data_IF_500039283451
#
_entry.id   IF_500039283451
#
_cell.length_a   1.000
_cell.length_b   1.000
_cell.length_c   1.000
_cell.angle_alpha   90.00
_cell.angle_beta   90.00
_cell.angle_gamma   90.00
#
_symmetry.space_group_name_H-M   'P 1'
#
loop_
_entity.id
_entity.type
_entity.pdbx_description
1 polymer ?
#
# COMPACT_ATOMS: atom_id res chain seq x y z
N UNK A 1 2.06 6.59 20.02
CA UNK A 1 1.29 5.96 19.62
C UNK A 1 2.22 5.43 18.53
N UNK A 2 2.10 3.48 17.89
CA UNK A 2 3.52 3.00 17.08
C UNK A 2 3.83 3.82 15.89
N UNK A 3 4.36 4.95 14.99
CA UNK A 3 4.00 5.02 13.88
C UNK A 3 4.00 4.08 12.95
N UNK A 4 4.55 2.78 12.76
CA UNK A 4 4.46 1.82 11.56
C UNK A 4 2.49 0.93 11.88
N UNK A 5 1.94 1.56 12.71
CA UNK A 5 0.86 0.81 13.68
C UNK A 5 -0.38 1.94 12.58
N UNK A 6 0.05 3.03 13.42
CA UNK A 6 -0.79 4.24 12.36
C UNK A 6 -0.23 4.10 10.67
N UNK A 7 0.50 3.85 10.20
CA UNK A 7 0.53 3.36 9.28
C UNK A 7 -0.44 2.67 8.35
N UNK A 8 -0.13 1.44 8.68
CA UNK A 8 -0.76 0.26 8.20
C UNK A 8 -2.21 0.43 8.41
N UNK A 9 -2.70 1.05 9.18
CA UNK A 9 -4.30 1.52 9.53
C UNK A 9 -4.51 2.05 8.19
N UNK A 10 -3.66 3.30 7.91
CA UNK A 10 -3.86 4.34 6.82
C UNK A 10 -4.17 3.42 5.51
N UNK A 11 -3.44 2.19 5.41
CA UNK A 11 -3.02 1.43 4.16
C UNK A 11 -4.11 1.28 3.78
N UNK A 12 -4.80 0.48 5.25
CA UNK A 12 -5.57 -0.52 4.97
C UNK A 12 -7.47 0.40 4.81
N UNK A 13 -7.38 1.65 5.05
CA UNK A 13 -8.50 2.88 4.48
C UNK A 13 -8.54 2.87 3.37
N UNK A 14 -6.61 2.90 2.44
CA UNK A 14 -6.51 3.26 1.11
C UNK A 14 -7.07 2.29 0.23
N UNK A 15 -6.78 0.97 0.48
CA UNK A 15 -6.86 -0.14 0.20
C UNK A 15 -8.44 -0.73 0.33
N UNK A 16 -9.07 -0.16 1.29
CA UNK A 16 -10.66 -0.45 1.13
C UNK A 16 -11.12 0.73 0.36
N UNK A 17 -10.63 1.90 0.49
CA UNK A 17 -11.33 3.12 -0.94
C UNK A 17 -11.03 2.27 -2.37
N UNK A 18 -9.85 1.65 -3.01
CA UNK A 18 -9.62 1.16 -3.47
C UNK A 18 -11.05 -0.25 -4.06
N UNK A 19 -11.06 -0.96 -2.98
CA UNK A 19 -11.53 -2.38 -3.26
C UNK A 19 -13.24 -1.45 -3.67
N UNK A 20 -13.77 -0.53 -2.72
CA UNK A 20 -14.80 -0.27 -3.16
C UNK A 20 -15.48 0.60 -4.24
N UNK A 21 -14.28 0.95 -5.22
CA UNK A 21 -14.15 1.35 -6.36
C UNK A 21 -15.06 0.00 -7.29
N UNK A 22 -15.95 0.14 -8.33
CA UNK A 22 -15.87 -0.52 -9.19
C UNK A 22 -14.75 -0.36 -10.64
N UNK A 23 -15.15 -1.66 -11.09
CA UNK A 23 -14.23 -1.73 -11.99
C UNK A 23 -14.49 -0.58 -13.69
N UNK A 24 -16.05 -0.87 -13.43
CA UNK A 24 -16.04 0.93 -14.68
C UNK A 24 -15.64 1.86 -14.06
N UNK A 25 -15.87 2.31 -12.84
CA UNK A 25 -15.26 3.74 -12.37
C UNK A 25 -13.87 3.78 -12.53
N UNK A 26 -13.45 2.64 -12.20
CA UNK A 26 -11.63 2.93 -12.00
C UNK A 26 -11.50 2.94 -13.43
N UNK A 27 -12.07 2.63 -14.25
CA UNK A 27 -11.43 2.08 -16.24
C UNK A 27 -11.71 3.78 -16.57
N UNK A 28 -13.33 4.41 -16.24
CA UNK A 28 -13.58 5.48 -15.88
C UNK A 28 -12.42 6.83 -15.81
N UNK A 29 -11.81 6.60 -14.49
CA UNK A 29 -10.88 7.65 -13.86
C UNK A 29 -9.17 7.02 -14.40
N UNK A 30 -9.06 6.12 -14.73
CA UNK A 30 -7.78 5.99 -15.38
C UNK A 30 -7.41 6.60 -16.90
N UNK A 31 -8.90 6.75 -17.77
CA UNK A 31 -9.21 7.16 -19.03
C UNK A 31 -9.50 8.57 -18.91
N UNK A 32 -9.17 8.90 -17.48
CA UNK A 32 -9.45 10.92 -17.51
C UNK A 32 -8.00 11.13 -16.88
N UNK A 33 -7.09 10.25 -16.89
CA UNK A 33 -5.55 10.87 -16.33
C UNK A 33 -4.74 11.61 -17.46
N UNK A 34 -4.11 12.57 -16.90
CA UNK A 34 -3.15 13.25 -18.02
C UNK A 34 -1.75 11.83 -18.34
N UNK A 35 -1.50 12.37 -19.50
CA UNK A 35 -0.67 10.80 -19.71
C UNK A 35 0.67 10.44 -19.37
N UNK A 36 1.33 11.18 -18.60
CA UNK A 36 1.98 11.63 -17.57
C UNK A 36 1.75 10.82 -16.37
N UNK A 37 0.40 10.92 -15.95
CA UNK A 37 0.35 10.12 -14.55
C UNK A 37 -0.05 8.39 -15.05
N UNK A 38 -0.54 8.47 -16.63
CA UNK A 38 -1.14 6.99 -17.07
C UNK A 38 0.07 5.96 -16.87
N UNK A 39 1.25 6.59 -17.54
CA UNK A 39 2.57 6.53 -17.87
C UNK A 39 3.04 5.86 -16.87
N UNK A 40 3.09 6.94 -15.47
CA UNK A 40 3.23 6.21 -14.22
C UNK A 40 2.45 5.27 -13.81
N UNK A 41 1.21 5.07 -14.09
CA UNK A 41 0.43 4.07 -13.31
C UNK A 41 1.24 2.50 -13.88
N UNK A 42 1.29 2.25 -15.59
CA UNK A 42 1.96 1.80 -16.29
C UNK A 42 3.01 0.74 -15.49
N UNK A 43 4.42 1.75 -15.37
CA UNK A 43 5.24 1.55 -14.68
C UNK A 43 5.18 1.38 -13.06
N UNK A 44 4.27 1.50 -12.32
CA UNK A 44 3.56 0.89 -11.34
C UNK A 44 2.99 -0.83 -11.24
N UNK A 45 2.42 -0.66 -12.37
CA UNK A 45 1.84 -1.86 -12.12
C UNK A 45 2.91 -2.90 -12.95
N UNK A 46 3.81 -2.84 -13.81
CA UNK A 46 4.53 -2.99 -13.86
C UNK A 46 4.33 -4.03 -15.70
N UNK A 47 3.37 -2.99 -16.32
CA UNK A 47 2.87 -3.37 -17.51
C UNK A 47 2.83 -2.49 -18.81
N UNK A 48 2.87 -2.67 -19.95
CA UNK A 48 3.77 -2.06 -20.63
C UNK A 48 2.21 -0.93 -21.40
N UNK A 49 2.33 0.20 -22.00
CA UNK A 49 1.88 1.61 -22.09
C UNK A 49 0.57 1.62 -23.06
N UNK A 50 1.05 -0.02 -23.66
CA UNK A 50 -0.43 -0.40 -24.86
C UNK A 50 -1.30 -1.67 -24.26
N UNK A 51 -1.03 -1.99 -22.74
CA UNK A 51 -2.04 -2.83 -22.08
C UNK A 51 -3.38 -2.39 -22.26
N UNK A 52 -3.76 -3.09 -22.76
CA UNK A 52 -5.82 -3.14 -22.77
C UNK A 52 -6.13 -3.16 -21.14
N UNK A 53 -5.91 -3.92 -20.78
CA UNK A 53 -6.35 -4.58 -19.22
C UNK A 53 -5.63 -4.32 -17.70
N UNK A 54 -5.80 -2.65 -18.24
CA UNK A 54 -5.04 -1.75 -17.29
C UNK A 54 -5.88 -1.67 -15.37
N UNK A 55 -7.26 -1.96 -16.41
CA UNK A 55 -7.73 -1.74 -14.45
C UNK A 55 -7.22 -3.19 -13.82
N UNK A 56 -7.34 -4.55 -14.17
CA UNK A 56 -6.86 -5.70 -13.76
C UNK A 56 -5.48 -5.63 -13.34
N UNK A 57 -4.47 -4.98 -13.80
CA UNK A 57 -3.03 -4.65 -13.66
C UNK A 57 -3.31 -3.99 -12.14
N UNK A 58 -3.68 -2.80 -12.28
CA UNK A 58 -4.00 -1.86 -10.94
C UNK A 58 -4.41 -2.44 -10.19
N UNK A 59 -5.75 -3.30 -9.99
CA UNK A 59 -6.34 -4.28 -9.07
C UNK A 59 -4.71 -4.94 -8.74
N UNK A 60 -4.19 -5.95 -9.00
CA UNK A 60 -2.46 -6.45 -8.55
C UNK A 60 -2.12 -6.26 -8.07
N UNK A 61 -1.66 -4.56 -8.48
CA UNK A 61 -0.40 -3.91 -8.07
C UNK A 61 -0.90 -3.53 -6.37
N UNK A 62 -1.91 -3.02 -6.60
CA UNK A 62 -3.11 -2.26 -5.19
C UNK A 62 -2.70 -3.51 -4.40
N UNK A 63 -3.06 -4.64 -4.62
CA UNK A 63 -3.27 -5.81 -3.80
C UNK A 63 -2.03 -6.56 -3.47
N UNK A 64 -0.69 -6.38 -4.04
CA UNK A 64 0.96 -6.73 -4.07
C UNK A 64 1.42 -5.27 -2.96
N UNK A 65 0.90 -3.93 -3.63
CA UNK A 65 1.03 -2.66 -3.22
C UNK A 65 1.17 -2.53 -1.74
N UNK A 66 0.75 -3.40 -0.62
CA UNK A 66 1.08 -3.07 0.38
C UNK A 66 2.21 -3.15 1.26
N UNK A 67 3.46 -4.26 0.79
CA UNK A 67 4.33 -4.25 0.90
C UNK A 67 5.73 -3.66 0.31
N UNK A 68 5.38 -3.39 -0.70
CA UNK A 68 6.24 -2.38 -1.29
C UNK A 68 6.07 -1.06 -1.75
N UNK A 69 4.70 -0.64 -1.54
CA UNK A 69 4.49 1.12 -1.16
C UNK A 69 3.70 1.51 -2.47
N UNK A 70 3.77 0.22 -3.26
CA UNK A 70 2.88 0.73 -4.92
C UNK A 70 1.27 0.93 -4.59
N UNK A 71 0.60 0.64 -3.14
CA UNK A 71 -0.43 0.86 -3.57
C UNK A 71 -0.55 2.38 -2.85
N UNK A 72 0.24 3.06 -2.12
CA UNK A 72 0.24 4.69 -1.73
C UNK A 72 0.56 4.89 -3.06
N UNK A 73 1.71 4.86 -3.60
CA UNK A 73 1.92 5.75 -5.16
C UNK A 73 1.11 5.30 -6.21
N UNK A 74 -0.18 4.47 -6.13
CA UNK A 74 -1.06 4.35 -6.90
C UNK A 74 -2.24 5.20 -7.06
N UNK A 75 -2.84 5.79 -5.17
CA UNK A 75 -3.46 6.06 -4.64
C UNK A 75 -2.86 7.71 -4.40
N UNK A 76 -1.83 7.74 -4.78
CA UNK A 76 -1.58 9.34 -5.02
C UNK A 76 -1.63 9.20 -6.03
N UNK A 77 -1.03 8.76 -7.71
CA UNK A 77 -1.26 9.36 -8.75
C UNK A 77 -2.83 9.51 -9.84
N UNK A 78 -3.71 8.15 -8.90
CA UNK A 78 -4.71 8.67 -9.34
C UNK A 78 -6.33 9.41 -8.95
N UNK A 79 -5.43 10.01 -7.44
CA UNK A 79 -5.96 10.82 -6.91
C UNK A 79 -5.60 12.04 -6.81
N UNK A 80 -4.44 12.48 -7.65
CA UNK A 80 -3.91 14.03 -7.71
C UNK A 80 -4.89 15.10 -8.34
N UNK A 81 -5.72 14.77 -9.13
CA UNK A 81 -6.78 15.98 -10.03
C UNK A 81 -7.11 16.08 -9.06
N UNK A 82 -7.92 14.97 -8.51
CA UNK A 82 -9.32 15.66 -7.14
C UNK A 82 -8.82 15.82 -5.96
N UNK A 83 -7.13 15.92 -5.53
CA UNK A 83 -6.46 16.59 -4.65
C UNK A 83 -6.13 17.92 -4.98
N UNK A 84 -5.78 18.10 -5.87
CA UNK A 84 -5.71 19.67 -6.48
C UNK A 84 -6.64 20.66 -6.50
N UNK A 85 -8.03 20.20 -7.04
CA UNK A 85 -9.53 20.79 -6.79
C UNK A 85 -9.67 20.77 -5.27
N UNK A 86 -9.57 20.17 -5.06
CA UNK A 86 -9.88 19.89 -2.82
C UNK A 86 -8.67 20.92 -2.43
N UNK A 87 -7.29 21.19 -2.78
CA UNK A 87 -6.47 22.29 -2.24
C UNK A 87 -7.40 23.74 -2.99
N UNK A 88 -7.27 23.92 -4.22
CA UNK A 88 -8.20 25.17 -5.03
C UNK A 88 -8.98 25.43 -4.35
N UNK A 89 -10.92 24.31 -4.04
CA UNK A 89 -11.52 25.06 -2.92
C UNK A 89 -11.14 25.36 -2.10
N UNK A 90 -10.35 24.84 -0.86
CA UNK A 90 -9.89 25.24 0.59
C UNK A 90 -9.16 26.02 0.86
N UNK A 91 -8.50 27.02 -0.65
CA UNK A 91 -7.53 27.65 -0.29
C UNK A 91 -6.40 28.19 0.84
N UNK A 92 -6.66 29.44 1.35
CA UNK A 92 -5.94 29.22 2.39
C UNK A 92 -6.47 28.62 3.43
N UNK A 93 -7.33 27.62 3.70
CA UNK A 93 -7.50 26.71 4.99
C UNK A 93 -6.89 24.96 4.31
N UNK A 94 -6.42 25.08 3.02
CA UNK A 94 -5.81 24.00 2.96
C UNK A 94 -5.08 22.99 3.69
N UNK A 95 -3.60 23.45 4.05
CA UNK A 95 -2.81 22.70 5.10
C UNK A 95 -3.47 22.20 6.09
N UNK A 96 -4.73 22.95 6.79
CA UNK A 96 -5.26 22.43 7.72
C UNK A 96 -6.83 22.95 8.11
N UNK A 97 -7.20 22.25 7.28
CA UNK A 97 -9.13 22.92 7.12
C UNK A 97 -9.59 22.02 8.53
N UNK A 98 -11.09 22.61 9.06
CA UNK A 98 -11.16 21.87 9.76
C UNK A 98 -12.36 21.13 8.65
N UNK A 99 -13.12 20.36 9.92
CA UNK A 99 -14.43 19.29 9.46
C UNK A 99 -15.30 19.67 8.68
N UNK A 100 -15.83 21.37 9.05
CA UNK A 100 -17.00 21.79 8.64
C UNK A 100 -16.35 22.21 7.24
N UNK A 101 -15.06 23.26 6.93
CA UNK A 101 -14.58 23.00 5.54
C UNK A 101 -14.40 22.27 4.67
N UNK A 102 -13.60 21.03 5.15
CA UNK A 102 -13.77 19.63 4.35
C UNK A 102 -14.94 19.44 3.96
N UNK A 103 -16.17 19.25 4.35
CA UNK A 103 -17.40 18.79 4.05
C UNK A 103 -18.26 19.80 3.44
N UNK A 104 -18.06 21.28 3.47
CA UNK A 104 -18.67 22.01 2.57
C UNK A 104 -17.97 21.96 1.05
N UNK A 105 -16.70 21.43 0.85
CA UNK A 105 -16.33 21.51 -0.15
C UNK A 105 -16.60 19.67 -1.63
N UNK A 106 -16.48 18.81 -0.33
CA UNK A 106 -16.97 17.53 -0.71
C UNK A 106 -18.28 17.13 -1.64
N UNK A 107 -19.25 18.00 -1.67
CA UNK A 107 -20.22 17.89 -2.57
C UNK A 107 -19.79 18.13 -4.20
N UNK A 108 -19.27 19.36 -4.08
CA UNK A 108 -18.56 19.73 -5.53
C UNK A 108 -17.49 18.58 -6.16
N UNK A 109 -16.93 18.24 -5.23
CA UNK A 109 -15.37 17.11 -5.54
C UNK A 109 -16.32 15.65 -5.87
N UNK A 110 -17.35 15.54 -4.98
CA UNK A 110 -18.05 14.06 -5.54
C UNK A 110 -18.83 14.76 -7.04
N UNK A 111 -19.04 15.74 -7.15
CA UNK A 111 -19.86 16.19 -8.92
C UNK A 111 -19.14 15.65 -9.71
N UNK A 112 -17.68 16.44 -9.55
CA UNK A 112 -16.62 16.62 -10.47
C UNK A 112 -16.06 15.18 -10.74
N UNK A 113 -15.40 14.21 -9.60
CA UNK A 113 -14.44 13.32 -9.39
C UNK A 113 -15.04 11.78 -9.24
N UNK A 114 -16.17 11.94 -9.06
CA UNK A 114 -16.98 10.61 -8.51
C UNK A 114 -16.73 10.49 -6.69
N UNK A 115 -17.49 10.19 -6.01
CA UNK A 115 -17.58 9.46 -4.89
C UNK A 115 -16.60 8.43 -4.84
N UNK A 116 -16.02 7.74 -5.74
CA UNK A 116 -15.26 6.59 -5.39
C UNK A 116 -13.79 7.27 -5.87
N UNK A 117 -13.73 8.23 -6.29
CA UNK A 117 -12.04 9.04 -6.35
C UNK A 117 -12.00 10.05 -5.16
N UNK A 118 -13.24 10.35 -4.75
CA UNK A 118 -12.74 11.26 -3.86
C UNK A 118 -12.56 10.26 -2.29
N UNK A 119 -12.80 9.24 -2.19
CA UNK A 119 -13.02 8.24 -1.14
C UNK A 119 -11.29 8.23 -1.49
N UNK A 120 -10.78 7.54 -2.36
CA UNK A 120 -9.72 7.04 -2.95
C UNK A 120 -8.04 8.37 -2.19
N UNK A 121 -8.89 9.66 -2.94
CA UNK A 121 -8.47 10.60 -2.04
C UNK A 121 -8.04 11.15 -0.99
N UNK A 122 -9.35 11.06 -0.05
CA UNK A 122 -9.26 11.23 1.56
C UNK A 122 -7.88 10.32 1.83
N UNK A 123 -8.34 8.90 1.61
CA UNK A 123 -7.54 7.78 1.95
C UNK A 123 -5.95 7.98 1.72
N UNK A 124 -5.75 8.17 0.51
CA UNK A 124 -4.53 8.96 -0.15
C UNK A 124 -3.76 9.85 0.75
N UNK A 125 -4.49 10.68 1.38
CA UNK A 125 -4.22 12.21 2.05
C UNK A 125 -3.60 11.56 4.02
N UNK A 126 -4.12 10.77 4.09
CA UNK A 126 -4.41 9.63 5.33
C UNK A 126 -3.05 8.72 5.42
N UNK A 127 -2.78 8.23 4.10
CA UNK A 127 -1.62 7.20 4.41
C UNK A 127 -0.24 8.36 3.91
N UNK A 128 -0.20 9.72 3.25
CA UNK A 128 0.49 10.83 3.38
C UNK A 128 0.78 11.46 4.87
N UNK A 129 0.37 11.17 5.49
CA UNK A 129 0.30 11.83 7.23
C UNK A 129 0.11 12.86 7.14
N UNK A 130 -0.65 13.64 6.12
CA UNK A 130 -1.30 14.83 6.32
C UNK A 130 -1.78 15.67 7.75
N UNK A 131 -1.17 16.78 8.23
CA UNK A 131 -1.85 17.14 9.56
C UNK A 131 -2.96 16.89 9.57
N UNK A 132 -4.06 17.15 8.58
CA UNK A 132 -5.61 16.83 8.97
C UNK A 132 -6.13 15.52 8.78
N UNK A 133 -4.91 14.09 8.55
CA UNK A 133 -5.39 12.65 8.68
C UNK A 133 -6.88 12.48 9.94
N UNK A 134 -6.70 13.07 11.19
CA UNK A 134 -7.45 12.31 11.93
C UNK A 134 -8.83 12.96 11.68
N UNK A 135 -9.20 14.00 11.11
CA UNK A 135 -10.71 14.43 11.05
C UNK A 135 -11.07 13.90 9.33
N UNK A 136 -9.95 13.58 8.46
CA UNK A 136 -9.91 12.29 7.62
C UNK A 136 -10.91 10.93 7.77
N UNK A 137 -9.69 10.70 8.54
CA UNK A 137 -10.34 9.30 9.23
C UNK A 137 -11.40 9.46 10.06
N UNK A 138 -11.90 10.32 10.74
CA UNK A 138 -13.20 10.23 11.16
C UNK A 138 -14.57 10.48 9.84
N UNK A 139 -14.31 11.17 8.89
CA UNK A 139 -15.39 11.23 7.89
C UNK A 139 -15.43 9.99 7.12
N UNK A 140 -14.29 8.99 7.04
CA UNK A 140 -14.65 7.73 6.26
C UNK A 140 -14.63 7.08 6.91
N UNK A 141 -15.27 7.43 8.21
CA UNK A 141 -15.82 6.00 9.19
C UNK A 141 -17.31 6.68 9.58
N UNK A 142 -17.83 7.62 9.91
CA UNK A 142 -19.10 7.94 10.25
C UNK A 142 -19.48 9.06 9.37
N UNK A 143 -19.06 9.93 8.09
CA UNK A 143 -19.96 10.48 7.46
C UNK A 143 -20.70 10.17 6.84
N UNK A 144 -22.30 10.33 6.84
CA UNK A 144 -22.84 9.62 6.01
C UNK A 144 -23.07 9.65 4.27
N UNK A 145 -22.32 10.47 3.77
CA UNK A 145 -21.95 10.73 2.39
C UNK A 145 -20.40 9.58 2.05
N UNK A 146 -19.05 9.91 2.39
CA UNK A 146 -17.91 9.53 2.10
C UNK A 146 -17.77 8.43 3.16
N UNK A 147 -18.14 7.99 3.91
CA UNK A 147 -17.94 6.72 4.51
C UNK A 147 -17.77 5.77 3.80
N UNK A 148 -16.60 4.91 4.28
CA UNK A 148 -16.51 3.53 3.43
C UNK A 148 -17.45 2.44 3.66
N UNK A 149 -17.69 1.88 2.84
CA UNK A 149 -18.56 0.27 3.06
C UNK A 149 -17.96 -0.61 3.98
N UNK A 150 -18.67 -1.08 4.69
CA UNK A 150 -18.02 -2.21 5.66
C UNK A 150 -16.94 -2.95 4.80
N UNK A 151 -15.72 -3.15 5.17
CA UNK A 151 -14.66 -4.26 4.36
C UNK A 151 -15.72 -5.46 4.55
N UNK A 152 -15.86 -6.10 3.64
CA UNK A 152 -16.28 -7.42 3.24
C UNK A 152 -14.89 -8.20 3.62
N UNK A 153 -15.51 -8.96 4.74
CA UNK A 153 -14.42 -10.17 5.53
C UNK A 153 -13.78 -11.07 4.46
N UNK A 154 -12.96 -11.13 3.35
CA UNK A 154 -12.86 -12.05 2.48
C UNK A 154 -12.75 -12.88 3.56
N UNK A 155 -13.13 -14.54 3.11
CA UNK A 155 -12.69 -15.44 3.95
C UNK A 155 -11.14 -15.46 3.63
N UNK A 156 -10.87 -15.84 4.89
CA UNK A 156 -9.10 -15.99 4.80
C UNK A 156 -9.27 -17.35 4.37
N UNK A 157 -8.69 -16.91 3.08
CA UNK A 157 -7.85 -17.94 2.29
C UNK A 157 -7.70 -19.35 3.15
N UNK A 158 -8.60 -20.19 3.32
CA UNK A 158 -8.06 -21.49 4.44
C UNK A 158 -6.62 -21.51 4.59
N UNK A 159 -6.22 -21.15 5.60
CA UNK A 159 -4.75 -21.38 5.96
C UNK A 159 -3.95 -23.00 5.45
N UNK A 160 -2.89 -22.35 4.61
CA UNK A 160 -2.50 -23.60 3.84
C UNK A 160 -2.23 -25.06 4.81
N UNK A 161 -3.01 -26.01 4.58
CA UNK A 161 -2.29 -26.76 6.08
C UNK A 161 -1.00 -26.67 5.80
N UNK A 162 -0.94 -26.52 6.93
CA UNK A 162 0.58 -26.68 7.24
C UNK A 162 1.23 -27.54 6.58
N UNK A 163 1.80 -26.85 5.41
CA UNK A 163 2.31 -27.61 4.36
C UNK A 163 3.15 -29.14 5.03
N UNK A 164 2.74 -30.32 5.01
CA UNK A 164 3.06 -31.63 5.36
C UNK A 164 4.64 -31.50 4.72
N UNK A 165 5.36 -31.49 6.04
CA UNK A 165 6.88 -31.66 6.00
C UNK A 165 7.50 -32.26 4.21
N UNK A 166 7.58 -31.57 3.43
CA UNK A 166 8.05 -31.94 2.06
C UNK A 166 9.44 -32.91 2.50
N UNK A 167 9.65 -34.25 2.57
CA UNK A 167 11.04 -34.97 2.58
C UNK A 167 12.17 -33.81 2.13
N UNK A 168 11.86 -33.23 1.40
CA UNK A 168 12.85 -32.46 0.37
C UNK A 168 13.35 -31.04 1.61
N UNK A 169 12.50 -30.68 1.90
CA UNK A 169 12.87 -29.12 2.51
C UNK A 169 13.25 -30.06 4.43
N UNK A 170 12.70 -31.22 5.05
CA UNK A 170 13.86 -31.66 6.02
C UNK A 170 15.61 -31.85 5.71
N UNK A 171 15.40 -32.91 4.52
CA UNK A 171 16.83 -32.79 3.19
C UNK A 171 17.35 -31.33 3.50
N UNK A 172 16.68 -30.17 2.82
CA UNK A 172 17.38 -29.22 3.15
C UNK A 172 18.25 -28.52 4.47
N UNK A 173 17.17 -28.77 5.13
CA UNK A 173 17.39 -28.50 6.84
C UNK A 173 19.04 -29.08 7.35
N UNK A 174 18.58 -30.52 6.86
CA UNK A 174 19.63 -31.40 7.39
C UNK A 174 21.27 -31.02 6.80
N UNK A 175 21.22 -30.29 5.38
CA UNK A 175 22.25 -30.17 4.35
C UNK A 175 23.33 -29.17 4.96
N UNK A 176 21.88 -27.87 5.21
CA UNK A 176 22.36 -26.66 5.69
C UNK A 176 23.32 -26.97 6.92
N UNK A 177 22.39 -27.74 8.04
CA UNK A 177 23.41 -28.01 9.52
C UNK A 177 24.31 -28.53 9.37
N UNK A 178 24.56 -29.70 8.39
CA UNK A 178 25.77 -30.21 7.98
C UNK A 178 26.80 -29.15 7.67
N UNK A 179 26.29 -28.22 6.47
CA UNK A 179 27.30 -27.37 6.03
C UNK A 179 27.88 -26.45 7.03
N UNK A 180 26.71 -25.77 7.97
CA UNK A 180 26.85 -24.96 9.06
C UNK A 180 28.53 -25.57 10.05
N UNK A 181 27.62 -27.15 10.11
CA UNK A 181 28.65 -27.68 11.37
C UNK A 181 30.66 -27.89 10.94
N UNK A 182 30.51 -28.22 9.75
CA UNK A 182 31.82 -28.02 8.93
C UNK A 182 32.48 -27.15 8.77
N UNK A 183 31.68 -25.82 8.53
CA UNK A 183 32.37 -23.97 8.83
C UNK A 183 33.18 -23.99 10.27
N UNK A 184 31.60 -23.94 11.01
CA UNK A 184 32.00 -23.64 12.45
C UNK A 184 33.37 -24.33 12.46
N UNK A 185 33.61 -26.00 12.88
CA UNK A 185 34.70 -27.01 13.29
C UNK A 185 36.09 -26.24 12.45
N UNK A 186 35.92 -26.02 11.15
CA UNK A 186 37.23 -25.12 10.34
C UNK A 186 37.36 -24.08 10.99
N UNK A 187 36.14 -23.33 11.22
CA UNK A 187 36.60 -21.83 12.05
C UNK A 187 37.03 -21.92 13.13
N UNK A 188 37.18 -22.92 13.73
CA UNK A 188 37.41 -23.46 15.22
C UNK A 188 38.97 -24.17 15.25
N UNK A 189 38.92 -24.82 14.23
CA UNK A 189 40.66 -25.29 14.11
C UNK A 189 41.19 -24.26 13.26
N UNK A 190 40.82 -22.96 12.65
CA UNK A 190 42.02 -21.99 12.47
C UNK A 190 42.03 -20.95 13.28
N UNK A 191 41.31 -20.89 14.63
CA UNK A 191 41.04 -20.51 15.67
C UNK A 191 41.91 -20.51 16.43
N UNK A 192 42.06 -21.84 16.89
CA UNK A 192 43.19 -22.56 17.98
C UNK A 192 44.46 -22.63 17.28
N UNK A 193 44.36 -22.92 15.74
CA UNK A 193 45.99 -22.77 14.75
C UNK A 193 46.56 -21.10 15.33
N UNK A 194 45.97 -20.58 14.99
CA UNK A 194 46.38 -18.68 15.24
C UNK A 194 46.55 -18.29 16.83
N UNK A 195 45.85 -18.96 17.51
CA UNK A 195 46.12 -19.01 19.06
C UNK A 195 47.20 -20.03 19.73
N UNK A 196 47.57 -20.58 19.06
CA UNK A 196 48.96 -21.85 18.96
C UNK A 196 50.33 -20.72 18.48
N UNK A 197 49.99 -20.26 17.52
CA UNK A 197 50.98 -19.26 16.88
C UNK A 197 51.17 -18.03 17.54
N UNK A 198 50.52 -17.59 17.94
CA UNK A 198 50.58 -16.28 18.63
C UNK A 198 50.82 -16.61 20.37
N UNK A 199 51.14 -17.64 20.81
CA UNK A 199 51.57 -17.77 22.09
C UNK A 199 52.52 -18.89 22.43
N UNK A 200 53.64 -18.62 20.98
CA UNK A 200 55.12 -19.31 20.46
C UNK A 200 55.89 -18.05 20.26
N UNK A 201 55.50 -16.81 19.97
CA UNK A 201 55.94 -15.19 19.52
C UNK A 201 56.42 -14.74 21.18
#
# INVERSE_FOLDING_TARGET
MNQTKAHIAALSLLDRSLLAMTDDELAALLAGLPEDHTSAIHRLCDVRDDDTNLVEAVRVAAHKGRLNGDLQRLGVVMSDACLADCVEQLGDAADMPTEEELQAVLPGLIERHGLSTVRLMLAATVVGEAPVSAIIVGLLKTDETVKLPPAEMKPLAPLLPPKADDAERLALKAARKERKATEQAEAKLRRDQVARARNRA
#
